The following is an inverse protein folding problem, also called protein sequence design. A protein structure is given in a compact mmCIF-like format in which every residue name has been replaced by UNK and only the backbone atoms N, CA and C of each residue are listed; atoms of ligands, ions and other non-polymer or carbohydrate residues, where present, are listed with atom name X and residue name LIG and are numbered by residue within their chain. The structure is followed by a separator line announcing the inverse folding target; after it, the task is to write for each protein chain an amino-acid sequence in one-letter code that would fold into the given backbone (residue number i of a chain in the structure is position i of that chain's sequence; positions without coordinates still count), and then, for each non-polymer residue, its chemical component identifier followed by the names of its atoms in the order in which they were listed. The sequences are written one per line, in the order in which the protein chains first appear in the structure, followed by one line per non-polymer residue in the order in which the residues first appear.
data_IF_967036989887
#
_entry.id   IF_967036989887
#
_cell.length_a   1.000
_cell.length_b   1.000
_cell.length_c   1.000
_cell.angle_alpha   90.00
_cell.angle_beta   90.00
_cell.angle_gamma   90.00
#
_symmetry.space_group_name_H-M   'P 1'
#
loop_
_entity.id
_entity.type
_entity.pdbx_description
1 polymer ?
#
# COMPACT_ATOMS: atom_id res chain seq x y z
N UNK A 1 -16.74 6.88 2.61
CA UNK A 1 -15.38 8.31 2.96
C UNK A 1 -13.84 7.60 2.60
N UNK A 2 -13.04 7.99 1.77
CA UNK A 2 -12.23 7.39 1.59
C UNK A 2 -10.49 8.44 2.27
N UNK A 3 -9.40 7.48 2.16
CA UNK A 3 -8.37 8.22 2.94
C UNK A 3 -8.02 8.56 1.39
N UNK A 4 -7.21 10.02 1.43
CA UNK A 4 -6.61 10.39 0.07
C UNK A 4 -5.22 11.36 0.72
N UNK A 5 -4.05 11.94 0.00
CA UNK A 5 -2.87 12.38 -0.14
C UNK A 5 -2.29 13.07 -1.27
N UNK A 6 -1.79 13.70 -1.38
CA UNK A 6 -0.99 14.54 -2.31
C UNK A 6 0.51 14.56 -2.27
N UNK A 7 1.46 13.93 -3.14
CA UNK A 7 2.48 13.21 -2.78
C UNK A 7 3.35 14.15 -3.99
N UNK A 8 4.11 14.93 -3.44
CA UNK A 8 5.23 15.81 -4.19
C UNK A 8 6.40 14.74 -5.45
N UNK A 9 6.01 13.78 -5.63
CA UNK A 9 6.61 12.79 -6.62
C UNK A 9 5.57 12.49 -8.23
N UNK A 10 6.11 11.95 -9.33
CA UNK A 10 5.51 11.54 -10.36
C UNK A 10 4.95 10.45 -9.96
N UNK A 11 4.01 10.17 -11.19
CA UNK A 11 2.94 8.99 -11.00
C UNK A 11 4.06 7.38 -11.33
N UNK A 12 4.92 7.77 -11.89
CA UNK A 12 5.72 6.22 -11.68
C UNK A 12 6.51 6.14 -11.05
N UNK A 13 6.97 7.02 -10.01
CA UNK A 13 7.86 6.81 -8.72
C UNK A 13 6.55 6.31 -7.77
N UNK A 14 4.98 7.05 -7.75
CA UNK A 14 4.44 6.76 -7.05
C UNK A 14 3.70 5.15 -7.30
N UNK A 15 3.36 5.18 -7.96
CA UNK A 15 3.19 3.58 -9.18
C UNK A 15 4.41 2.63 -8.59
N UNK A 16 5.46 2.47 -8.72
CA UNK A 16 6.15 1.42 -8.05
C UNK A 16 6.34 1.40 -6.59
N UNK A 17 6.35 2.78 -5.95
CA UNK A 17 5.84 2.40 -4.58
C UNK A 17 4.69 1.85 -3.77
N UNK A 18 3.64 1.95 -4.44
CA UNK A 18 2.48 1.00 -4.55
C UNK A 18 2.48 -0.43 -4.75
N UNK A 19 2.95 -1.03 -5.56
CA UNK A 19 3.21 -2.13 -6.70
C UNK A 19 4.18 -3.27 -6.63
N UNK A 20 5.52 -2.33 -5.81
CA UNK A 20 7.08 -3.12 -5.58
C UNK A 20 6.40 -3.65 -4.48
N UNK A 21 7.07 -4.78 -3.89
CA UNK A 21 7.55 -5.43 -2.34
C UNK A 21 7.99 -4.66 -1.72
N UNK A 22 9.25 -4.28 -2.16
CA UNK A 22 10.65 -3.90 -1.11
C UNK A 22 9.81 -2.36 -0.85
N UNK A 23 9.35 -1.43 -1.72
CA UNK A 23 8.37 -0.28 -1.48
C UNK A 23 7.50 -0.22 -0.55
N UNK A 24 6.65 -1.19 -0.95
CA UNK A 24 5.21 -1.46 -0.32
C UNK A 24 5.16 -2.10 1.26
N UNK A 25 6.79 -3.08 1.52
CA UNK A 25 6.88 -3.08 2.92
C UNK A 25 7.38 -1.93 3.54
N UNK A 26 8.09 -0.49 3.25
CA UNK A 26 8.48 0.24 3.83
C UNK A 26 7.36 1.38 4.43
N UNK A 27 6.26 1.28 4.08
CA UNK A 27 5.36 2.45 4.29
C UNK A 27 3.86 1.67 4.22
N UNK A 28 3.09 1.10 3.81
CA UNK A 28 1.87 0.58 3.88
C UNK A 28 2.01 0.23 5.41
N UNK A 29 2.32 -0.89 5.92
CA UNK A 29 2.80 -0.94 7.61
C UNK A 29 3.98 -1.40 7.77
N UNK A 30 4.73 -0.72 8.02
CA UNK A 30 6.26 -0.98 8.40
C UNK A 30 6.71 -2.16 9.09
N UNK A 31 7.82 -2.63 9.21
CA UNK A 31 7.96 -4.21 9.67
C UNK A 31 7.68 -5.10 9.14
N UNK A 32 6.41 -5.24 8.43
CA UNK A 32 5.50 -6.46 7.64
C UNK A 32 6.38 -6.18 6.16
N UNK A 33 6.04 -7.26 5.73
CA UNK A 33 5.99 -7.81 4.22
C UNK A 33 5.42 -8.48 3.50
N UNK A 34 5.95 -8.03 1.91
CA UNK A 34 5.11 -7.93 0.96
C UNK A 34 5.66 -8.96 0.06
N UNK A 35 4.97 -10.41 -0.92
CA UNK A 35 5.74 -10.95 -1.52
C UNK A 35 4.73 -10.75 -2.78
N UNK A 36 5.00 -10.47 -4.00
CA UNK A 36 4.03 -10.65 -5.17
C UNK A 36 4.99 -11.14 -6.20
N UNK A 37 4.57 -12.33 -6.81
CA UNK A 37 5.75 -12.85 -7.44
C UNK A 37 5.08 -12.63 -8.88
N UNK A 38 4.62 -11.65 -9.11
CA UNK A 38 3.22 -11.42 -10.51
C UNK A 38 2.45 -10.26 -10.21
N UNK A 39 2.89 -9.40 -10.99
CA UNK A 39 1.72 -8.22 -10.48
C UNK A 39 1.01 -7.81 -11.86
N UNK A 40 -0.34 -9.12 -11.61
CA UNK A 40 -1.01 -9.22 -12.99
C UNK A 40 -2.46 -9.72 -12.28
N UNK A 41 -3.64 -9.42 -12.66
CA UNK A 41 -5.09 -9.63 -12.50
C UNK A 41 -5.03 -11.06 -12.38
N UNK A 42 -6.14 -11.81 -11.20
CA UNK A 42 -5.91 -12.77 -10.65
C UNK A 42 -4.80 -13.63 -10.09
N UNK A 43 -3.88 -12.69 -9.77
CA UNK A 43 -2.40 -13.70 -9.29
C UNK A 43 -2.46 -13.90 -7.87
N UNK A 44 -1.84 -14.44 -7.06
CA UNK A 44 -2.07 -14.07 -5.53
C UNK A 44 -0.85 -13.43 -5.29
N UNK A 45 -0.85 -13.04 -4.09
CA UNK A 45 0.04 -12.23 -3.41
C UNK A 45 0.00 -12.21 -1.65
N UNK A 46 1.05 -12.59 -1.08
CA UNK A 46 1.16 -12.27 0.66
C UNK A 46 1.42 -11.39 1.30
N UNK A 47 0.76 -10.64 2.02
CA UNK A 47 0.97 -9.80 2.77
C UNK A 47 1.24 -10.52 4.58
N UNK A 48 2.78 -10.26 5.12
CA UNK A 48 2.68 -10.99 6.14
C UNK A 48 2.82 -10.20 7.17
N UNK A 49 1.93 -9.91 8.33
CA UNK A 49 1.92 -9.16 8.97
C UNK A 49 3.11 -9.62 10.21
N UNK A 50 3.69 -8.73 10.46
CA UNK A 50 4.74 -9.07 12.02
C UNK A 50 4.31 -8.73 12.70
N UNK A 51 4.99 -9.72 13.81
CA UNK A 51 4.59 -8.70 15.60
C UNK A 51 5.20 -7.27 15.96
N UNK A 52 4.33 -6.77 16.49
CA UNK A 52 4.83 -6.07 16.99
C UNK A 52 4.27 -5.03 18.60
N UNK A 53 4.37 -4.37 18.59
CA UNK A 53 4.53 -3.27 20.06
C UNK A 53 2.82 -3.03 20.01
N UNK A 54 1.99 -2.77 18.92
CA UNK A 54 0.46 -2.56 18.71
C UNK A 54 -0.42 -3.10 18.36
N UNK A 55 0.21 -5.19 17.91
CA UNK A 55 -0.67 -6.07 17.27
C UNK A 55 -0.94 -7.00 17.87
N UNK A 56 -0.07 -7.32 18.93
CA UNK A 56 -0.03 -8.06 19.73
C UNK A 56 -0.08 -9.60 19.44
N UNK A 57 0.63 -9.63 17.84
CA UNK A 57 0.92 -10.87 17.66
C UNK A 57 2.28 -11.60 18.30
N UNK A 58 2.39 -12.96 18.84
CA UNK A 58 3.45 -13.41 18.72
C UNK A 58 4.36 -13.89 17.48
N UNK A 59 3.73 -14.67 16.64
CA UNK A 59 4.74 -14.80 15.39
C UNK A 59 3.45 -14.24 14.01
N UNK A 60 4.47 -14.48 13.03
CA UNK A 60 4.30 -13.29 11.84
C UNK A 60 2.96 -14.27 11.57
N UNK A 61 1.60 -12.86 11.35
CA UNK A 61 0.32 -13.58 9.84
C UNK A 61 0.53 -13.50 8.59
N UNK A 62 0.72 -14.65 8.13
CA UNK A 62 1.18 -14.00 6.37
C UNK A 62 -1.10 -14.07 5.80
N UNK A 63 -0.98 -13.28 5.28
CA UNK A 63 -2.26 -12.90 4.61
C UNK A 63 -2.53 -13.52 3.10
N UNK A 64 -3.05 -14.38 2.28
CA UNK A 64 -3.11 -14.59 0.92
C UNK A 64 -4.20 -13.74 0.07
N UNK A 65 -3.82 -12.61 -0.61
CA UNK A 65 -4.74 -11.58 -1.41
C UNK A 65 -4.74 -12.19 -2.63
N UNK A 66 -5.51 -11.72 -3.53
CA UNK A 66 -5.75 -11.79 -4.81
C UNK A 66 -5.89 -10.66 -5.40
N UNK A 67 -5.00 -10.48 -6.58
CA UNK A 67 -4.82 -8.67 -7.27
C UNK A 67 -6.31 -9.22 -8.27
N UNK A 68 -6.51 -7.95 -8.00
CA UNK A 68 -8.08 -7.57 -8.89
C UNK A 68 -8.26 -7.32 -10.14
N UNK A 69 -7.35 -5.65 -10.22
CA UNK A 69 -7.07 -4.79 -11.21
C UNK A 69 -5.73 -4.18 -11.01
N UNK A 70 -4.85 -3.93 -11.97
CA UNK A 70 -3.85 -3.33 -12.32
C UNK A 70 -3.69 -2.76 -13.84
N UNK A 71 -4.28 -1.38 -12.92
CA UNK A 71 -4.03 -0.70 -14.60
C UNK A 71 -3.05 0.66 -14.52
N UNK A 72 -2.06 0.15 -15.08
CA UNK A 72 -0.63 1.77 -15.00
C UNK A 72 -1.20 2.82 -14.91
N UNK A 73 -0.43 3.32 -13.53
CA UNK A 73 -0.63 4.71 -13.32
C UNK A 73 -2.12 4.92 -12.97
N UNK A 74 -3.44 4.16 -12.78
CA UNK A 74 -4.39 4.22 -12.56
C UNK A 74 -5.23 4.22 -11.17
N UNK A 75 -4.78 2.27 -11.02
CA UNK A 75 -5.46 1.86 -9.75
C UNK A 75 -4.45 0.33 -9.71
N UNK A 76 -4.03 0.40 -8.92
CA UNK A 76 -3.99 -1.30 -7.79
C UNK A 76 -4.83 -1.72 -6.81
N UNK A 77 -5.70 -2.42 -6.98
CA UNK A 77 -6.75 -3.06 -6.13
C UNK A 77 -6.70 -4.92 -5.76
N UNK A 78 -6.50 -5.14 -4.56
CA UNK A 78 -6.63 -6.56 -4.18
C UNK A 78 -7.46 -7.21 -3.53
N UNK A 79 -7.94 -8.27 -3.22
CA UNK A 79 -9.00 -8.82 -2.79
C UNK A 79 -8.43 -9.31 -1.02
N UNK A 80 -8.94 -9.19 0.03
CA UNK A 80 -8.56 -9.85 1.25
C UNK A 80 -9.81 -10.83 1.24
N UNK A 81 -9.75 -12.45 1.70
CA UNK A 81 -10.52 -13.09 1.37
C UNK A 81 -11.21 -13.21 3.51
N UNK A 82 -10.43 -12.97 4.69
CA UNK A 82 -10.82 -12.60 5.59
C UNK A 82 -10.32 -11.33 6.27
N UNK A 83 -10.76 -10.67 6.27
CA UNK A 83 -12.31 -10.28 6.33
C UNK A 83 -12.88 -10.07 4.49
N UNK A 84 -13.76 -10.52 4.35
CA UNK A 84 -14.19 -10.26 2.65
C UNK A 84 -14.12 -8.94 2.42
N UNK A 85 -13.06 -8.01 1.74
CA UNK A 85 -12.76 -6.79 1.38
C UNK A 85 -11.87 -6.68 0.07
N UNK A 86 -12.36 -5.38 -0.24
CA UNK A 86 -11.70 -5.24 -1.83
C UNK A 86 -11.00 -3.76 -1.28
N UNK A 87 -9.48 -3.62 -1.50
CA UNK A 87 -8.46 -2.58 -0.87
C UNK A 87 -8.00 -1.90 -2.55
N UNK A 88 -8.76 -0.63 -2.37
CA UNK A 88 -8.14 -0.43 -3.95
C UNK A 88 -7.25 1.19 -3.52
N UNK A 89 -6.28 1.07 -4.09
CA UNK A 89 -5.23 2.49 -4.38
C UNK A 89 -5.39 2.68 -6.01
N UNK A 90 -6.37 4.16 -6.24
CA UNK A 90 -6.18 4.55 -7.36
C UNK A 90 -4.83 6.17 -7.28
N UNK A 91 -4.50 6.66 -8.60
CA UNK A 91 -3.90 7.64 -8.76
C UNK A 91 -4.53 8.58 -9.56
N UNK A 92 -4.43 9.74 -8.94
CA UNK A 92 -4.78 10.88 -10.33
C UNK A 92 -3.38 11.49 -10.02
N UNK A 93 -3.16 12.06 -11.18
CA UNK A 93 -1.88 13.24 -11.74
C UNK A 93 -2.66 14.84 -11.48
N UNK A 94 -2.28 15.39 -10.41
CA UNK A 94 -2.88 16.56 -10.16
C UNK A 94 -1.36 17.43 -9.78
N UNK A 95 -1.57 18.25 -10.63
CA UNK A 95 -0.48 20.03 -10.41
C UNK A 95 1.05 19.65 -11.03
N UNK A 96 1.69 19.05 -9.76
CA UNK A 96 3.25 18.63 -10.53
C UNK A 96 3.53 17.71 -8.87
N UNK A 97 2.46 16.80 -9.26
CA UNK A 97 2.48 15.80 -8.29
C UNK A 97 1.01 14.13 -7.91
N UNK A 98 1.08 13.34 -7.60
CA UNK A 98 0.08 12.20 -7.78
C UNK A 98 -0.33 12.44 -6.48
N UNK A 99 -1.79 12.50 -6.50
CA UNK A 99 -3.00 12.26 -5.27
C UNK A 99 -2.93 10.93 -5.10
N UNK A 100 -2.68 9.72 -4.04
CA UNK A 100 -2.81 8.77 -4.11
C UNK A 100 -4.43 8.56 -3.32
N UNK A 101 -5.33 7.80 -3.81
CA UNK A 101 -7.00 7.34 -2.53
C UNK A 101 -6.83 5.75 -2.32
N UNK A 102 -7.22 6.01 -1.27
CA UNK A 102 -7.90 4.37 -1.15
C UNK A 102 -9.26 4.43 -0.56
N UNK A 103 -9.76 3.44 -1.61
CA UNK A 103 -11.16 3.42 -1.85
C UNK A 103 -12.15 3.25 0.02
N UNK A 104 -11.48 3.49 1.34
CA UNK A 104 -11.80 3.36 2.71
C UNK A 104 -11.02 4.34 3.10
N UNK A 105 -11.40 4.63 4.90
CA UNK A 105 -10.67 5.10 5.54
C UNK A 105 -9.89 4.42 6.45
N UNK A 106 -9.06 4.56 6.98
CA UNK A 106 -8.08 4.20 7.82
C UNK A 106 -6.65 3.89 7.59
N UNK A 107 -6.30 4.94 6.41
CA UNK A 107 -5.07 4.36 5.67
C UNK A 107 -4.18 5.73 5.89
N UNK A 108 -5.22 6.77 7.23
CA UNK A 108 -3.97 8.07 7.04
C UNK A 108 -2.56 7.82 7.48
N UNK A 109 -2.50 7.33 8.27
CA UNK A 109 -0.85 6.89 8.83
C UNK A 109 -0.28 6.43 7.54
N UNK A 110 -0.86 5.51 6.74
CA UNK A 110 -0.26 4.53 5.92
C UNK A 110 0.15 5.64 5.07
N UNK A 111 -0.56 6.43 4.17
CA UNK A 111 -0.66 7.38 3.24
C UNK A 111 0.40 8.60 3.75
N UNK A 112 0.59 9.03 4.71
CA UNK A 112 1.65 9.24 5.50
C UNK A 112 2.93 9.28 5.59
N UNK A 113 3.08 7.96 5.68
CA UNK A 113 4.46 7.18 5.25
C UNK A 113 5.05 7.21 4.02
N UNK A 114 4.12 6.72 2.90
CA UNK A 114 4.06 6.90 1.69
C UNK A 114 4.68 8.21 1.08
N UNK A 115 4.14 9.35 1.74
CA UNK A 115 4.41 10.61 1.39
C UNK A 115 5.77 10.95 1.46
N UNK A 116 6.15 10.86 2.85
CA UNK A 116 7.65 10.54 3.65
C UNK A 116 8.41 10.15 2.59
N UNK A 117 8.22 8.53 2.80
CA UNK A 117 9.11 7.77 1.65
C UNK A 117 9.34 8.48 0.47
N UNK A 118 8.28 8.97 -0.26
CA UNK A 118 8.36 9.56 -1.58
C UNK A 118 9.01 11.69 -1.55
N UNK A 119 8.93 11.86 -0.74
CA UNK A 119 9.50 13.50 -0.46
C UNK A 119 10.95 13.07 0.02
N UNK A 120 11.09 11.90 0.44
CA UNK A 120 12.46 11.69 0.99
C UNK A 120 12.89 12.30 2.65
N UNK A 121 12.01 12.29 3.66
CA UNK A 121 11.68 12.76 4.92
C UNK A 121 11.51 11.20 5.84
N UNK A 122 11.75 10.97 7.33
CA UNK A 122 12.04 9.89 7.80
C UNK A 122 10.11 9.29 7.88
N UNK A 123 10.19 8.59 7.94
CA UNK A 123 8.85 7.82 8.16
C UNK A 123 8.11 7.79 9.84
N UNK A 124 6.98 8.52 9.33
CA UNK A 124 6.32 9.02 10.98
C UNK A 124 5.52 7.77 11.78
N UNK A 125 5.09 6.95 11.22
CA UNK A 125 4.12 5.81 11.55
C UNK A 125 4.63 4.54 11.60
N UNK A 126 6.33 4.34 12.38
CA UNK A 126 6.22 3.07 12.63
C UNK A 126 5.78 1.78 13.36
N UNK A 127 6.02 0.68 13.16
CA UNK A 127 5.27 0.09 13.64
C UNK A 127 5.73 -0.94 15.39
#
# INVERSE_FOLDING_TARGET
MSSSILIQAAVENVWQAITEEQALSQWYAPGSTWDIPKLAEGEKMTFTLMPNDHNQLADPLPMQLTIQQVKKYEIFSFYLEVPETVIAMSLAEQDNGTTVSFNMQGYDASLANLKALLEGDDIPHQS
#
